data_IF_382905993131
#
_entry.id   IF_382905993131
#
_cell.length_a   1.000
_cell.length_b   1.000
_cell.length_c   1.000
_cell.angle_alpha   90.00
_cell.angle_beta   90.00
_cell.angle_gamma   90.00
#
_symmetry.space_group_name_H-M   'P 1'
#
loop_
_entity.id
_entity.type
_entity.pdbx_description
1 polymer ?
#
# COMPACT_ATOMS: atom_id res chain seq x y z
N UNK A 1 -19.10 -14.54 7.44
CA UNK A 1 -19.83 -12.82 7.45
C UNK A 1 -17.89 -12.41 8.02
N UNK A 2 -17.38 -12.40 6.67
CA UNK A 2 -15.97 -11.78 7.41
C UNK A 2 -15.73 -10.24 8.07
N UNK A 3 -16.14 -9.66 8.52
CA UNK A 3 -16.14 -8.19 9.03
C UNK A 3 -14.98 -8.55 10.31
N UNK A 4 -13.73 -7.32 10.37
CA UNK A 4 -13.41 -7.40 11.15
C UNK A 4 -13.63 -6.35 12.21
N UNK A 5 -14.72 -5.92 11.99
CA UNK A 5 -15.60 -4.86 12.39
C UNK A 5 -16.49 -6.19 13.40
N UNK A 6 -16.36 -5.89 14.92
CA UNK A 6 -17.29 -6.54 16.07
C UNK A 6 -18.61 -6.39 15.70
N UNK A 7 -19.10 -4.77 15.92
CA UNK A 7 -20.57 -4.94 15.53
C UNK A 7 -20.78 -4.95 14.16
N UNK A 8 -20.31 -4.99 13.39
CA UNK A 8 -20.69 -5.06 12.09
C UNK A 8 -21.33 -7.22 12.03
N UNK A 9 -20.10 -7.84 12.67
CA UNK A 9 -20.50 -8.94 12.49
C UNK A 9 -21.78 -9.58 13.84
N UNK A 10 -22.05 -8.89 14.65
CA UNK A 10 -23.24 -8.92 15.76
C UNK A 10 -24.67 -8.48 14.55
N UNK A 11 -24.47 -7.62 14.10
CA UNK A 11 -25.34 -7.03 13.20
C UNK A 11 -26.14 -8.32 11.92
N UNK A 12 -24.49 -8.46 11.63
CA UNK A 12 -25.27 -9.82 10.74
C UNK A 12 -25.75 -11.21 11.13
N UNK A 13 -25.42 -11.15 12.53
CA UNK A 13 -25.42 -12.44 13.06
C UNK A 13 -26.97 -12.40 13.98
N UNK A 14 -27.78 -10.87 13.62
CA UNK A 14 -28.89 -10.78 14.41
C UNK A 14 -28.81 -10.81 15.86
N UNK A 15 -27.84 -10.10 16.81
CA UNK A 15 -27.50 -10.29 17.82
C UNK A 15 -27.21 -9.15 18.56
N UNK A 16 -27.36 -8.07 18.09
CA UNK A 16 -27.03 -6.33 18.09
C UNK A 16 -27.55 -6.25 19.59
N UNK A 17 -28.55 -6.70 20.02
CA UNK A 17 -28.95 -6.56 21.33
C UNK A 17 -28.41 -7.32 22.60
N UNK A 18 -27.31 -7.78 22.00
CA UNK A 18 -26.25 -8.23 23.05
C UNK A 18 -25.21 -7.59 22.58
N UNK A 19 -24.61 -6.78 22.07
CA UNK A 19 -23.68 -6.29 21.56
C UNK A 19 -23.19 -5.01 22.64
N UNK A 20 -22.34 -5.08 23.22
CA UNK A 20 -21.34 -4.27 24.42
C UNK A 20 -19.91 -3.56 23.40
N UNK A 21 -20.67 -2.45 23.79
CA UNK A 21 -19.44 -1.33 22.95
C UNK A 21 -18.17 -1.57 23.79
N UNK A 22 -17.18 -1.88 23.37
CA UNK A 22 -15.82 -1.12 24.37
C UNK A 22 -15.89 -0.22 25.37
N UNK A 23 -15.44 0.17 26.27
CA UNK A 23 -15.51 1.50 26.97
C UNK A 23 -15.33 2.32 26.74
N UNK A 24 -15.47 3.74 26.54
CA UNK A 24 -14.90 4.76 26.10
C UNK A 24 -13.40 5.14 26.66
N UNK A 25 -12.32 5.87 25.21
CA UNK A 25 -11.06 6.41 25.61
C UNK A 25 -11.85 7.12 26.91
N UNK A 26 -10.40 7.19 27.63
CA UNK A 26 -10.32 8.44 29.24
C UNK A 26 -10.19 9.54 28.49
N UNK A 27 -10.68 10.73 28.96
CA UNK A 27 -11.07 12.15 28.88
C UNK A 27 -9.85 12.64 28.36
N UNK A 28 -8.66 12.25 29.55
CA UNK A 28 -7.42 13.26 29.00
C UNK A 28 -6.75 12.33 28.23
N UNK A 29 -6.69 11.39 27.29
CA UNK A 29 -6.41 11.01 26.45
C UNK A 29 -6.96 11.28 25.07
N UNK A 30 -8.73 11.10 25.34
CA UNK A 30 -8.97 11.92 23.84
C UNK A 30 -8.97 13.42 23.73
N UNK A 31 -8.88 13.95 24.90
CA UNK A 31 -8.73 14.97 24.03
C UNK A 31 -6.77 15.75 23.75
N UNK A 32 -5.73 14.53 24.44
CA UNK A 32 -4.55 14.47 23.47
C UNK A 32 -4.64 13.71 21.83
N UNK A 33 -5.61 12.93 21.88
CA UNK A 33 -5.80 12.73 20.84
C UNK A 33 -6.50 13.29 19.42
N UNK A 34 -7.45 14.15 19.93
CA UNK A 34 -8.81 14.63 19.17
C UNK A 34 -7.86 16.02 18.53
N UNK A 35 -7.54 16.84 19.11
CA UNK A 35 -6.84 17.08 17.19
C UNK A 35 -5.92 16.90 16.23
N UNK A 36 -5.08 15.96 17.08
CA UNK A 36 -4.77 15.18 16.09
C UNK A 36 -5.25 14.35 14.97
N UNK A 37 -6.22 13.98 15.49
CA UNK A 37 -7.45 13.25 13.97
C UNK A 37 -7.96 13.88 13.62
N UNK A 38 -8.71 15.49 14.11
CA UNK A 38 -8.74 16.11 13.46
C UNK A 38 -8.51 16.56 12.30
N UNK A 39 -6.49 17.50 12.73
CA UNK A 39 -5.40 17.94 11.60
C UNK A 39 -5.81 16.79 10.40
N UNK A 40 -5.15 15.53 10.78
CA UNK A 40 -5.23 14.32 9.71
C UNK A 40 -6.38 14.12 8.57
N UNK A 41 -7.65 14.28 9.49
CA UNK A 41 -8.87 13.92 8.70
C UNK A 41 -9.46 15.59 8.25
N UNK A 42 -8.74 16.20 7.73
CA UNK A 42 -8.62 17.94 6.95
C UNK A 42 -8.85 17.37 5.81
N UNK A 43 -9.93 17.80 5.07
CA UNK A 43 -10.01 17.65 3.89
C UNK A 43 -8.37 17.65 2.65
N UNK A 44 -8.13 18.57 2.86
CA UNK A 44 -7.05 18.92 2.21
C UNK A 44 -5.98 17.83 1.91
N UNK A 45 -5.64 16.90 3.18
CA UNK A 45 -5.11 15.84 3.36
C UNK A 45 -5.77 14.54 2.96
N UNK A 46 -6.61 14.61 3.08
CA UNK A 46 -7.38 13.29 2.84
C UNK A 46 -7.61 13.29 0.80
N UNK A 47 -7.60 14.97 0.48
CA UNK A 47 -7.63 14.85 -1.04
C UNK A 47 -6.52 14.04 -1.80
N UNK A 48 -5.48 14.32 -1.35
CA UNK A 48 -4.11 13.59 -1.14
C UNK A 48 -4.12 12.28 -1.32
N UNK A 49 -4.46 11.70 -0.35
CA UNK A 49 -5.02 10.24 -0.56
C UNK A 49 -5.42 9.38 -2.35
N UNK A 50 -6.64 10.21 -2.52
CA UNK A 50 -7.64 9.85 -3.26
C UNK A 50 -6.96 9.12 -4.73
N UNK A 51 -5.74 9.40 -5.18
CA UNK A 51 -4.39 9.32 -6.16
C UNK A 51 -4.37 8.20 -5.99
N UNK A 52 -4.30 7.10 -4.30
CA UNK A 52 -3.37 5.91 -4.00
C UNK A 52 -2.06 5.86 -4.35
N UNK A 53 -1.64 7.42 -3.76
CA UNK A 53 -0.05 7.78 -4.29
C UNK A 53 0.71 7.32 -3.09
N UNK A 54 1.74 6.56 -3.24
CA UNK A 54 2.63 6.18 -2.12
C UNK A 54 3.23 7.30 -0.95
N UNK A 55 3.04 6.89 0.30
CA UNK A 55 3.49 8.00 1.05
C UNK A 55 4.60 8.03 0.96
N UNK A 56 5.65 7.02 0.77
CA UNK A 56 6.97 7.18 0.64
C UNK A 56 7.54 6.32 -0.63
N UNK A 57 7.49 7.08 -1.70
CA UNK A 57 8.12 6.56 -3.09
C UNK A 57 9.59 6.31 -3.33
N UNK A 58 10.50 6.77 -2.58
CA UNK A 58 11.75 6.03 -2.49
C UNK A 58 11.69 5.10 -1.86
N UNK A 59 11.53 4.45 -0.63
CA UNK A 59 11.18 3.15 -0.23
C UNK A 59 10.44 2.63 -0.99
N UNK A 60 9.73 2.51 -1.68
CA UNK A 60 8.37 1.59 -2.36
C UNK A 60 9.13 1.03 -3.48
N UNK A 61 9.67 2.31 -4.39
CA UNK A 61 10.56 2.30 -5.96
C UNK A 61 12.07 1.44 -4.92
N UNK A 62 12.78 1.57 -3.66
CA UNK A 62 13.55 0.89 -3.38
C UNK A 62 13.52 -0.34 -3.47
N UNK A 63 11.95 -1.21 -3.15
CA UNK A 63 11.64 -2.00 -2.50
C UNK A 63 11.80 -3.19 -3.88
N UNK A 64 10.75 -2.56 -4.82
CA UNK A 64 10.83 -3.28 -6.46
C UNK A 64 12.40 -3.71 -7.14
N UNK A 65 13.35 -2.14 -6.23
CA UNK A 65 14.85 -2.88 -7.10
C UNK A 65 14.88 -3.62 -6.18
N UNK A 66 14.82 -3.89 -5.20
CA UNK A 66 15.58 -5.16 -4.34
C UNK A 66 15.09 -6.43 -4.59
N UNK A 67 13.80 -6.35 -5.11
CA UNK A 67 12.62 -7.68 -5.28
C UNK A 67 13.47 -7.91 -6.94
N UNK A 68 13.88 -7.35 -7.59
CA UNK A 68 14.53 -7.49 -9.07
C UNK A 68 15.87 -8.16 -9.06
N UNK A 69 16.76 -6.76 -8.25
CA UNK A 69 18.01 -7.51 -7.96
C UNK A 69 18.52 -7.32 -6.45
N UNK A 70 18.34 -8.39 -5.86
CA UNK A 70 18.79 -8.22 -4.77
C UNK A 70 19.93 -8.11 -3.88
N UNK A 71 20.18 -6.89 -2.98
CA UNK A 71 21.30 -6.75 -2.40
C UNK A 71 22.53 -7.47 -1.76
N UNK A 72 22.12 -9.08 -1.63
CA UNK A 72 22.81 -9.76 -1.21
C UNK A 72 23.36 -10.42 -2.36
N UNK A 73 23.15 -10.38 -3.71
CA UNK A 73 23.57 -10.63 -4.93
C UNK A 73 24.37 -10.11 -5.79
N UNK A 74 25.27 -10.24 -6.25
CA UNK A 74 26.45 -9.47 -6.79
C UNK A 74 25.97 -10.21 -8.42
N UNK A 75 25.72 -9.11 -8.95
CA UNK A 75 25.79 -9.11 -10.98
C UNK A 75 26.69 -7.79 -11.75
N UNK A 76 26.99 -8.88 -12.84
CA UNK A 76 27.80 -7.88 -13.40
C UNK A 76 26.62 -6.15 -14.06
N UNK A 77 27.91 -5.27 -13.73
CA UNK A 77 26.92 -3.50 -14.19
C UNK A 77 25.63 -3.90 -15.18
N UNK A 78 26.03 -4.07 -16.28
CA UNK A 78 24.68 -4.69 -17.73
C UNK A 78 23.67 -4.95 -16.77
N UNK A 79 23.38 -6.36 -16.17
CA UNK A 79 22.62 -7.31 -15.53
C UNK A 79 21.82 -6.33 -14.45
N UNK A 80 22.54 -5.09 -13.89
CA UNK A 80 22.12 -4.37 -12.64
C UNK A 80 21.59 -3.25 -13.41
N UNK A 81 21.62 -2.73 -14.69
CA UNK A 81 21.40 -1.59 -15.30
C UNK A 81 19.89 -2.12 -15.45
N UNK A 82 20.13 -3.16 -16.42
CA UNK A 82 18.82 -3.73 -16.84
C UNK A 82 18.07 -4.00 -16.00
N UNK A 83 17.93 -4.71 -14.37
CA UNK A 83 17.48 -5.26 -13.25
C UNK A 83 16.25 -3.58 -12.69
N UNK A 84 17.40 -2.35 -12.39
CA UNK A 84 17.33 -1.07 -12.45
C UNK A 84 15.69 -0.98 -13.62
N UNK A 85 16.20 -0.97 -14.65
CA UNK A 85 15.59 -0.50 -15.80
C UNK A 85 14.11 -1.38 -15.64
N UNK A 86 14.05 -2.51 -15.67
CA UNK A 86 12.62 -3.23 -15.35
C UNK A 86 12.08 -2.69 -13.97
N UNK A 87 13.13 -2.76 -12.79
CA UNK A 87 12.23 -2.15 -11.73
C UNK A 87 11.38 -0.27 -11.93
N UNK A 88 12.35 0.30 -12.52
CA UNK A 88 11.20 1.24 -13.28
C UNK A 88 10.49 1.55 -14.13
N UNK A 89 10.35 0.44 -14.72
CA UNK A 89 8.96 0.39 -15.59
C UNK A 89 7.64 -0.56 -14.62
N UNK A 90 8.19 -1.45 -14.31
CA UNK A 90 7.32 -2.03 -12.97
C UNK A 90 6.83 -1.26 -12.06
N UNK A 91 7.56 -0.11 -11.70
CA UNK A 91 7.04 1.03 -10.63
C UNK A 91 5.83 1.91 -11.14
N UNK A 92 6.37 2.32 -12.62
CA UNK A 92 5.84 3.62 -13.04
C UNK A 92 4.24 2.78 -13.85
N UNK A 93 4.47 2.48 -14.41
CA UNK A 93 3.38 1.40 -15.37
C UNK A 93 2.90 0.43 -15.07
N UNK A 94 3.33 -0.53 -13.95
CA UNK A 94 3.15 -1.80 -13.82
C UNK A 94 3.73 -3.01 -15.12
N UNK A 95 3.25 -4.07 -15.07
CA UNK A 95 3.39 -5.62 -15.45
C UNK A 95 3.28 -4.64 -16.99
N UNK A 96 2.80 -4.26 -17.76
CA UNK A 96 1.81 -3.47 -19.16
C UNK A 96 3.36 -3.42 -19.68
N UNK A 97 4.12 -2.24 -19.40
CA UNK A 97 5.76 -1.77 -19.80
C UNK A 97 6.07 -2.86 -19.72
N UNK A 98 6.61 -3.45 -19.01
CA UNK A 98 7.43 -5.09 -19.38
C UNK A 98 7.12 -6.10 -19.97
N UNK A 99 5.29 -6.38 -20.29
CA UNK A 99 4.94 -7.06 -21.49
C UNK A 99 5.45 -6.74 -22.84
N UNK A 100 5.59 -5.26 -23.05
CA UNK A 100 5.67 -4.52 -24.48
C UNK A 100 7.72 -4.50 -24.18
N UNK A 101 8.29 -4.37 -23.68
CA UNK A 101 9.72 -4.88 -23.76
C UNK A 101 9.78 -6.20 -23.95
N UNK A 102 9.03 -7.14 -23.26
CA UNK A 102 9.14 -8.37 -23.99
C UNK A 102 8.92 -9.03 -25.45
N UNK A 103 7.54 -8.26 -26.32
CA UNK A 103 7.11 -8.76 -27.13
C UNK A 103 8.42 -8.07 -27.92
N UNK A 104 9.02 -6.82 -27.96
CA UNK A 104 10.25 -6.17 -28.23
C UNK A 104 11.19 -6.99 -28.83
N UNK A 105 11.75 -7.91 -27.23
CA UNK A 105 12.73 -8.81 -27.90
C UNK A 105 12.48 -10.22 -28.39
N UNK A 106 10.98 -10.55 -28.61
CA UNK A 106 10.35 -11.62 -29.42
C UNK A 106 9.94 -12.81 -28.33
N UNK A 107 10.33 -12.34 -27.10
CA UNK A 107 9.61 -13.38 -25.99
C UNK A 107 7.97 -13.55 -26.28
N UNK A 108 7.43 -14.59 -26.41
CA UNK A 108 5.90 -14.67 -26.66
C UNK A 108 5.24 -14.85 -25.04
N UNK A 109 4.87 -13.80 -24.94
CA UNK A 109 3.74 -13.67 -23.78
C UNK A 109 2.18 -14.75 -24.02
N UNK A 110 1.91 -15.58 -23.29
CA UNK A 110 1.17 -16.77 -23.46
C UNK A 110 -0.62 -16.42 -23.96
#
# INVERSE_FOLDING_TARGET
>A
SESWCSWQRAKTANDLAKYNHNPAICNEVYEAIKPIYDDLSRDELLQRCLGGYTQNTNECFNKVVWTIAPKNSSGGKLLLDVGIDVATLTFNDGLMSLAKVLEVIGVKIG
#
